data_IF_464504768295
#
_entry.id   IF_464504768295
#
_cell.length_a   1.000
_cell.length_b   1.000
_cell.length_c   1.000
_cell.angle_alpha   90.00
_cell.angle_beta   90.00
_cell.angle_gamma   90.00
#
_symmetry.space_group_name_H-M   'P 1'
#
loop_
_entity.id
_entity.type
_entity.pdbx_description
1 polymer ?
#
# COMPACT_ATOMS: atom_id res chain seq x y z
N UNK A 1 27.36 18.66 -35.40
CA UNK A 1 27.39 19.97 -33.93
C UNK A 1 25.45 19.57 -33.63
N UNK A 2 24.46 20.65 -34.38
CA UNK A 2 23.28 20.45 -33.97
C UNK A 2 22.26 19.06 -33.95
N UNK A 3 22.77 18.17 -34.88
CA UNK A 3 22.29 16.98 -35.41
C UNK A 3 22.85 16.02 -33.89
N UNK A 4 24.23 16.02 -33.68
CA UNK A 4 24.58 15.18 -32.58
C UNK A 4 23.91 15.22 -31.47
N UNK A 5 23.91 17.00 -31.08
CA UNK A 5 22.98 17.13 -29.53
C UNK A 5 21.65 16.44 -29.69
N UNK A 6 21.08 16.62 -31.26
CA UNK A 6 18.82 16.53 -31.09
C UNK A 6 19.49 14.60 -30.93
N UNK A 7 20.21 14.02 -31.52
CA UNK A 7 20.43 12.47 -31.61
C UNK A 7 20.64 11.75 -29.52
N UNK A 8 21.77 12.82 -28.95
CA UNK A 8 21.86 12.52 -27.42
C UNK A 8 21.12 13.09 -26.30
N UNK A 9 20.21 13.92 -27.03
CA UNK A 9 19.06 14.26 -26.35
C UNK A 9 18.05 13.17 -26.47
N UNK A 10 17.57 13.32 -27.42
CA UNK A 10 16.31 11.57 -27.76
C UNK A 10 16.79 10.60 -26.89
N UNK A 11 18.28 9.95 -27.40
CA UNK A 11 18.85 8.75 -26.78
C UNK A 11 18.71 8.88 -25.17
N UNK A 12 19.31 9.85 -24.63
CA UNK A 12 19.11 10.40 -23.01
C UNK A 12 17.57 10.30 -22.65
N UNK A 13 16.71 10.85 -23.31
CA UNK A 13 14.94 10.82 -22.91
C UNK A 13 14.35 9.13 -22.92
N UNK A 14 15.23 8.91 -23.98
CA UNK A 14 14.40 7.12 -24.49
C UNK A 14 15.40 6.04 -22.77
N UNK A 15 16.15 6.91 -22.67
CA UNK A 15 17.20 5.84 -21.46
C UNK A 15 16.20 6.52 -20.73
N UNK A 16 15.92 7.35 -19.85
CA UNK A 16 15.37 7.68 -18.83
C UNK A 16 13.79 7.25 -18.58
N UNK A 17 12.92 7.26 -19.66
CA UNK A 17 12.13 6.67 -20.05
C UNK A 17 11.85 5.07 -19.14
N UNK A 18 12.70 4.55 -20.37
CA UNK A 18 13.04 2.99 -20.07
C UNK A 18 13.06 2.80 -18.62
N UNK A 19 14.18 3.54 -18.06
CA UNK A 19 14.73 3.38 -16.34
C UNK A 19 13.19 3.54 -15.54
N UNK A 20 12.34 4.42 -15.83
CA UNK A 20 11.22 4.48 -15.19
C UNK A 20 10.26 3.23 -15.00
N UNK A 21 10.09 2.77 -16.62
CA UNK A 21 9.18 1.23 -16.91
C UNK A 21 10.11 0.29 -15.90
N UNK A 22 11.65 0.34 -15.93
CA UNK A 22 11.73 -0.91 -15.02
C UNK A 22 11.92 -0.93 -13.87
N UNK A 23 12.01 0.82 -13.45
CA UNK A 23 11.69 1.06 -11.58
C UNK A 23 10.22 1.10 -11.32
N UNK A 24 9.31 0.79 -12.03
CA UNK A 24 8.48 0.98 -11.37
C UNK A 24 7.92 -0.36 -10.76
N UNK A 25 7.02 0.04 -9.71
CA UNK A 25 6.17 -0.92 -9.16
C UNK A 25 4.70 -1.49 -10.08
N UNK A 26 4.84 -2.99 -10.60
CA UNK A 26 3.85 -3.36 -11.28
C UNK A 26 2.83 -4.33 -10.80
N UNK A 27 1.43 -4.81 -11.66
CA UNK A 27 0.43 -5.22 -11.04
C UNK A 27 0.80 -7.05 -11.17
N UNK A 28 0.72 -7.48 -9.64
CA UNK A 28 0.85 -9.14 -9.50
C UNK A 28 2.11 -9.11 -8.64
N UNK A 29 2.46 -7.63 -8.99
CA UNK A 29 3.78 -7.92 -7.48
C UNK A 29 3.24 -8.25 -6.45
N UNK A 30 4.75 -8.73 -5.50
CA UNK A 30 4.27 -9.00 -3.96
C UNK A 30 5.30 -8.16 -3.57
N UNK A 31 5.00 -7.34 -2.51
CA UNK A 31 5.75 -5.93 -1.72
C UNK A 31 5.73 -6.22 -0.61
N UNK A 32 6.56 -5.71 0.34
CA UNK A 32 6.33 -5.07 1.77
C UNK A 32 6.44 -3.36 1.29
N UNK A 33 4.93 -3.19 2.44
CA UNK A 33 5.13 -2.00 2.15
C UNK A 33 5.84 -1.12 3.89
N UNK A 34 7.12 -0.28 4.13
CA UNK A 34 7.56 -0.20 4.99
C UNK A 34 7.23 1.83 4.67
N UNK A 35 6.27 1.28 6.41
CA UNK A 35 6.52 3.30 6.46
C UNK A 35 7.92 4.19 6.70
N UNK A 36 7.66 5.01 6.33
CA UNK A 36 8.85 6.40 6.13
C UNK A 36 9.54 6.61 7.35
N UNK A 37 8.51 6.99 8.13
CA UNK A 37 8.93 7.76 9.45
C UNK A 37 9.29 6.22 10.50
N UNK A 38 8.15 5.77 10.58
CA UNK A 38 8.69 4.81 11.54
C UNK A 38 9.37 3.38 11.43
N UNK A 39 9.43 2.97 9.94
CA UNK A 39 10.48 2.28 9.64
C UNK A 39 10.15 0.74 9.49
N UNK A 40 8.89 0.41 9.85
CA UNK A 40 7.87 -0.68 10.12
C UNK A 40 7.23 -1.01 8.88
N UNK A 41 7.24 -2.43 8.26
CA UNK A 41 6.37 -2.75 7.41
C UNK A 41 4.92 -3.13 8.03
N UNK A 42 3.78 -2.76 7.02
CA UNK A 42 2.93 -3.09 6.51
C UNK A 42 2.30 -4.92 7.19
N UNK A 43 1.43 -5.15 7.91
CA UNK A 43 1.55 -6.84 8.74
C UNK A 43 -0.04 -6.96 8.88
N UNK A 44 -0.28 -8.23 8.68
CA UNK A 44 -1.51 -9.33 9.09
C UNK A 44 -1.40 -10.11 9.81
N UNK A 45 -2.25 -10.74 10.18
CA UNK A 45 -2.17 -12.07 10.68
C UNK A 45 -3.47 -12.89 11.39
N UNK A 46 -3.26 -13.95 12.10
CA UNK A 46 -4.72 -14.60 12.32
C UNK A 46 -5.12 -14.31 13.88
N UNK A 47 -4.86 -12.92 14.18
CA UNK A 47 -5.51 -12.19 15.30
C UNK A 47 -6.68 -11.32 14.87
N UNK A 48 -7.82 -10.81 15.38
CA UNK A 48 -9.15 -10.35 15.21
C UNK A 48 -8.99 -9.23 16.10
N UNK A 49 -9.57 -7.97 15.75
CA UNK A 49 -10.12 -6.75 16.41
C UNK A 49 -10.80 -7.13 17.61
N UNK A 50 -10.94 -7.07 18.74
CA UNK A 50 -11.52 -7.09 20.13
C UNK A 50 -13.11 -5.76 20.33
N UNK A 51 -12.48 -5.06 19.46
CA UNK A 51 -13.64 -3.93 18.98
C UNK A 51 -13.59 -3.12 17.61
N UNK A 52 -14.45 -2.43 17.47
CA UNK A 52 -14.91 -2.13 16.03
C UNK A 52 -15.60 -3.11 14.84
N UNK A 53 -15.10 -3.45 13.90
CA UNK A 53 -15.54 -4.32 13.03
C UNK A 53 -15.30 -5.90 13.27
N UNK A 54 -14.88 -6.13 14.45
CA UNK A 54 -14.48 -7.93 14.88
C UNK A 54 -13.93 -8.11 13.48
N UNK A 55 -13.35 -7.56 12.52
CA UNK A 55 -12.32 -8.28 11.45
C UNK A 55 -10.74 -8.69 11.81
N UNK A 56 -9.94 -9.09 11.05
CA UNK A 56 -8.54 -9.08 11.48
C UNK A 56 -7.65 -8.20 11.10
N UNK A 57 -7.00 -7.97 12.53
CA UNK A 57 -6.19 -6.73 12.94
C UNK A 57 -4.95 -6.61 11.51
N UNK A 58 -5.09 -5.54 10.74
CA UNK A 58 -3.73 -5.05 10.45
C UNK A 58 -2.96 -4.08 11.49
N UNK A 59 -1.17 -4.47 11.46
CA UNK A 59 -0.58 -3.43 12.26
C UNK A 59 0.39 -3.45 11.58
N UNK A 60 1.36 -2.56 11.75
CA UNK A 60 3.17 -2.82 11.43
C UNK A 60 4.15 -3.55 12.43
N UNK A 61 5.29 -3.84 11.82
CA UNK A 61 6.13 -4.74 12.55
C UNK A 61 7.36 -4.23 12.15
N UNK A 62 8.54 -3.93 13.16
CA UNK A 62 9.80 -3.79 13.09
C UNK A 62 10.32 -4.90 11.97
N UNK A 63 9.89 -6.20 12.33
CA UNK A 63 11.17 -7.33 11.50
C UNK A 63 10.54 -7.16 9.97
N UNK A 64 11.95 -6.49 9.79
CA UNK A 64 11.78 -6.72 8.06
C UNK A 64 11.74 -8.07 7.21
N UNK A 65 11.69 -9.13 8.03
CA UNK A 65 12.24 -10.59 7.11
C UNK A 65 10.42 -11.60 7.75
N UNK A 66 9.48 -11.27 8.19
CA UNK A 66 8.29 -11.65 8.61
C UNK A 66 7.69 -11.66 6.73
N UNK A 67 7.05 -12.87 6.63
CA UNK A 67 5.97 -13.40 5.79
C UNK A 67 4.93 -12.83 5.91
N UNK A 68 4.35 -12.79 7.03
CA UNK A 68 3.16 -11.97 7.45
C UNK A 68 3.35 -10.31 6.93
N UNK A 69 4.38 -9.90 6.05
CA UNK A 69 4.13 -8.59 5.58
C UNK A 69 4.34 -8.11 4.24
N UNK A 70 4.09 -9.39 3.84
CA UNK A 70 3.98 -9.63 2.08
C UNK A 70 2.43 -9.63 1.68
N UNK A 71 2.21 -8.58 0.27
CA UNK A 71 1.49 -8.05 0.22
C UNK A 71 0.99 -8.00 -1.54
N UNK A 72 0.08 -8.77 -1.99
CA UNK A 72 0.20 -8.65 -3.32
C UNK A 72 -0.50 -7.26 -4.27
N UNK A 73 -0.13 -7.18 -5.18
CA UNK A 73 -0.88 -5.92 -6.00
C UNK A 73 -1.89 -6.40 -6.82
N UNK A 74 -3.06 -5.65 -6.56
CA UNK A 74 -4.25 -6.59 -7.88
C UNK A 74 -4.81 -4.96 -7.99
N UNK A 75 -5.55 -5.61 -9.49
CA UNK A 75 -6.48 -4.17 -9.70
C UNK A 75 -7.52 -4.20 -9.21
N UNK A 76 -7.94 -3.29 -9.00
CA UNK A 76 -9.72 -2.66 -8.54
C UNK A 76 -10.82 -3.99 -9.01
N UNK A 77 -11.54 -4.15 -7.96
CA UNK A 77 -13.02 -5.66 -8.36
C UNK A 77 -13.61 -4.64 -9.98
N UNK A 78 -13.82 -5.64 -10.71
CA UNK A 78 -14.05 -5.44 -12.33
C UNK A 78 -13.22 -4.72 -13.11
N UNK A 79 -11.72 -4.27 -12.56
CA UNK A 79 -11.01 -3.98 -13.72
C UNK A 79 -9.59 -5.29 -13.46
N UNK A 80 -9.18 -5.01 -14.91
CA UNK A 80 -8.11 -5.96 -15.28
C UNK A 80 -6.41 -5.47 -15.58
N UNK A 81 -5.87 -6.45 -15.15
CA UNK A 81 -4.28 -5.63 -15.36
C UNK A 81 -3.00 -6.55 -16.17
N UNK A 82 -2.72 -6.48 -17.06
CA UNK A 82 -1.18 -7.75 -17.28
C UNK A 82 -0.31 -7.43 -16.00
N UNK A 83 -0.17 -8.82 -16.00
CA UNK A 83 1.18 -9.42 -14.93
C UNK A 83 2.25 -8.19 -15.80
N UNK A 84 2.82 -8.05 -14.63
CA UNK A 84 4.20 -6.75 -15.44
C UNK A 84 3.82 -5.51 -15.76
N UNK A 85 2.22 -5.05 -15.66
CA UNK A 85 2.29 -3.82 -16.17
C UNK A 85 2.19 -2.81 -15.28
N UNK A 86 3.03 -1.46 -15.42
CA UNK A 86 3.05 -0.48 -14.29
C UNK A 86 1.61 -0.22 -14.03
N UNK A 87 1.78 0.13 -11.73
CA UNK A 87 0.90 0.61 -11.50
C UNK A 87 0.74 2.50 -11.56
N UNK A 88 -0.05 2.57 -12.18
CA UNK A 88 -0.24 4.42 -12.90
C UNK A 88 -0.84 5.11 -11.52
N UNK A 89 0.21 6.16 -11.32
CA UNK A 89 -0.56 7.34 -10.48
C UNK A 89 -1.88 7.68 -10.21
N UNK A 90 -2.56 7.93 -9.22
CA UNK A 90 -3.84 7.90 -9.48
C UNK A 90 -5.27 6.65 -9.76
N UNK A 91 -4.20 5.50 -10.01
CA UNK A 91 -5.24 4.34 -10.64
C UNK A 91 -5.99 3.51 -9.00
N UNK A 92 -6.73 2.58 -9.09
CA UNK A 92 -6.68 2.00 -7.89
C UNK A 92 -6.36 0.75 -7.73
N UNK A 93 -6.00 0.19 -6.60
CA UNK A 93 -5.66 -1.30 -6.36
C UNK A 93 -6.03 -2.07 -5.15
N UNK A 94 -6.33 -3.14 -4.87
CA UNK A 94 -6.26 -3.95 -3.84
C UNK A 94 -5.09 -4.29 -3.43
N UNK A 95 -4.81 -4.56 -2.16
CA UNK A 95 -3.61 -5.56 -1.35
C UNK A 95 -4.41 -6.51 -1.04
N UNK A 96 -3.77 -7.91 -1.44
CA UNK A 96 -3.52 -9.17 -0.83
C UNK A 96 -2.82 -9.29 -0.09
N UNK A 97 -3.27 -9.45 1.31
CA UNK A 97 -2.42 -9.94 2.11
C UNK A 97 -2.13 -11.61 1.72
N UNK A 98 -1.08 -11.91 1.63
CA UNK A 98 -0.60 -13.55 0.79
C UNK A 98 -0.94 -14.70 2.08
N UNK A 99 -0.51 -14.47 3.31
CA UNK A 99 -0.42 -15.72 3.97
C UNK A 99 -1.96 -16.09 4.19
N UNK A 100 -2.89 -14.82 4.29
CA UNK A 100 -4.63 -15.05 4.99
C UNK A 100 -5.53 -14.94 3.85
N UNK A 101 -5.06 -13.86 2.24
CA UNK A 101 -5.65 -14.33 1.25
C UNK A 101 -7.02 -13.27 1.68
N UNK A 102 -6.79 -12.51 2.43
CA UNK A 102 -8.21 -11.82 2.79
C UNK A 102 -7.21 -10.17 2.43
N UNK A 103 -8.01 -9.06 1.92
CA UNK A 103 -7.43 -7.50 1.41
C UNK A 103 -7.61 -6.50 2.69
N UNK A 104 -7.05 -6.01 2.10
CA UNK A 104 -6.56 -4.56 2.92
C UNK A 104 -8.17 -3.59 2.82
N UNK A 105 -8.49 -3.49 3.56
CA UNK A 105 -9.93 -3.17 4.00
C UNK A 105 -9.95 -2.24 4.87
N UNK A 106 -11.34 -1.32 4.74
CA UNK A 106 -10.88 0.46 5.59
C UNK A 106 -12.67 0.24 5.38
N UNK A 107 -13.64 0.92 6.27
CA UNK A 107 -14.56 1.99 6.28
C UNK A 107 -15.02 2.14 7.67
N UNK A 108 -16.49 3.00 8.15
CA UNK A 108 -16.73 3.56 9.34
C UNK A 108 -16.63 3.08 10.32
N UNK A 109 -15.89 2.40 10.49
CA UNK A 109 -15.27 2.57 12.15
C UNK A 109 -14.42 2.75 12.76
N UNK A 110 -14.33 3.07 14.21
CA UNK A 110 -13.08 3.34 14.59
C UNK A 110 -11.70 2.46 15.24
N UNK A 111 -10.83 3.56 14.96
CA UNK A 111 -9.83 2.63 15.10
C UNK A 111 -9.55 2.28 16.35
N UNK A 112 -8.63 1.24 17.01
CA UNK A 112 -9.16 -0.12 18.26
C UNK A 112 -8.27 1.16 19.30
N UNK A 113 -6.82 1.48 19.14
CA UNK A 113 -6.75 2.39 20.25
C UNK A 113 -6.56 3.12 20.21
N UNK A 114 -6.82 4.34 18.97
CA UNK A 114 -6.62 5.83 18.94
C UNK A 114 -7.61 6.48 19.58
N UNK A 115 -8.39 6.82 20.36
CA UNK A 115 -9.62 7.57 20.98
C UNK A 115 -9.48 9.08 21.72
N UNK A 116 -9.35 9.57 20.49
CA UNK A 116 -8.95 11.06 20.93
C UNK A 116 -10.57 11.46 21.23
N UNK A 117 -10.62 12.40 22.06
CA UNK A 117 -11.79 13.18 22.91
C UNK A 117 -12.97 13.71 21.88
N UNK A 118 -13.98 12.57 21.76
CA UNK A 118 -14.98 12.96 21.48
C UNK A 118 -15.49 13.25 19.90
N UNK A 119 -14.38 12.67 19.07
CA UNK A 119 -14.59 12.82 17.36
C UNK A 119 -14.34 11.49 17.26
N UNK A 120 -14.78 10.63 16.59
CA UNK A 120 -14.82 8.99 16.23
C UNK A 120 -14.31 9.42 14.75
N UNK A 121 -14.42 10.55 14.02
CA UNK A 121 -14.19 10.65 12.44
C UNK A 121 -12.76 11.23 12.09
N UNK A 122 -11.78 10.77 12.94
CA UNK A 122 -10.54 11.10 12.85
C UNK A 122 -9.82 10.04 12.24
N UNK A 123 -9.80 8.85 12.81
CA UNK A 123 -8.81 8.03 12.73
C UNK A 123 -10.09 6.65 12.78
N UNK A 124 -10.29 5.69 11.24
CA UNK A 124 -10.67 5.06 10.79
C UNK A 124 -9.82 3.42 11.20
N UNK A 125 -10.42 2.53 11.88
CA UNK A 125 -9.95 0.57 11.47
C UNK A 125 -9.42 0.45 9.90
N UNK A 126 -8.51 -0.01 10.22
CA UNK A 126 -7.84 -0.52 9.09
C UNK A 126 -8.09 -2.28 9.48
N UNK A 127 -8.12 -2.95 8.22
CA UNK A 127 -8.35 -4.73 8.85
C UNK A 127 -7.58 -5.20 7.33
N UNK A 128 -7.88 -6.42 7.71
CA UNK A 128 -8.10 -7.46 6.57
C UNK A 128 -9.54 -8.18 6.68
N UNK A 129 -10.20 -7.88 5.45
CA UNK A 129 -11.39 -8.55 5.11
C UNK A 129 -11.15 -9.44 3.99
N UNK A 130 -12.27 -10.76 4.18
CA UNK A 130 -12.71 -10.97 2.91
C UNK A 130 -11.86 -12.11 2.75
N UNK A 131 -12.35 -11.96 1.47
CA UNK A 131 -11.44 -13.09 -0.13
C UNK A 131 -11.77 -12.88 -0.95
N UNK A 132 -11.31 -13.73 -2.10
CA UNK A 132 -11.72 -13.34 -3.64
C UNK A 132 -13.34 -13.25 -4.13
N UNK A 133 -13.87 -13.73 -4.06
CA UNK A 133 -15.17 -13.69 -3.43
C UNK A 133 -16.18 -12.95 -3.05
N UNK A 134 -15.95 -12.19 -1.68
CA UNK A 134 -16.22 -11.68 -0.82
C UNK A 134 -15.80 -10.03 -0.97
N UNK A 135 -14.58 -9.44 -1.85
CA UNK A 135 -14.09 -8.47 -1.90
C UNK A 135 -15.33 -7.49 -2.43
N UNK A 136 -14.99 -6.06 -1.84
CA UNK A 136 -16.24 -4.95 -1.94
C UNK A 136 -15.29 -3.77 -2.15
N UNK A 137 -15.84 -2.76 -2.31
CA UNK A 137 -15.22 -1.47 -2.32
C UNK A 137 -14.60 -0.19 -1.29
N UNK A 138 -14.41 -1.05 -0.01
CA UNK A 138 -14.14 -1.15 0.33
C UNK A 138 -11.82 -2.04 1.38
N UNK A 139 -12.32 -2.40 -0.38
CA UNK A 139 -10.82 -3.15 -0.32
C UNK A 139 -10.16 -2.16 -1.31
N UNK A 140 -10.50 -0.78 -2.34
CA UNK A 140 -9.75 -0.16 -3.23
C UNK A 140 -9.23 1.08 -2.21
N UNK A 141 -7.46 0.89 -2.85
CA UNK A 141 -7.09 2.25 -2.33
C UNK A 141 -6.33 2.80 -3.66
N UNK A 142 -6.57 3.78 -3.74
CA UNK A 142 -6.60 5.11 -5.01
C UNK A 142 -4.90 5.45 -4.54
N UNK A 143 -3.44 4.94 -5.46
CA UNK A 143 -1.98 5.07 -5.27
C UNK A 143 -2.01 6.41 -5.52
N UNK A 144 -1.66 7.24 -4.41
CA UNK A 144 -0.89 9.03 -4.71
C UNK A 144 0.60 9.05 -4.76
N UNK A 145 1.11 9.49 -5.49
CA UNK A 145 2.53 9.37 -5.87
C UNK A 145 2.88 10.67 -6.88
N UNK A 146 4.46 10.79 -7.03
CA UNK A 146 4.62 12.23 -7.98
C UNK A 146 4.75 11.98 -9.11
N UNK A 147 5.05 10.83 -9.54
CA UNK A 147 5.25 10.54 -11.01
C UNK A 147 4.11 10.00 -11.90
N UNK A 148 4.30 9.65 -12.97
CA UNK A 148 2.90 8.97 -13.93
C UNK A 148 2.87 7.38 -13.64
N UNK A 149 3.68 6.96 -13.12
CA UNK A 149 3.55 5.41 -12.49
C UNK A 149 4.00 5.57 -10.71
N UNK A 150 4.11 4.72 -10.26
CA UNK A 150 4.47 4.42 -8.57
C UNK A 150 5.79 3.75 -9.24
N UNK A 151 6.98 4.12 -8.43
CA UNK A 151 8.57 4.31 -8.54
C UNK A 151 8.62 2.95 -7.20
N UNK A 152 9.55 2.01 -7.59
CA UNK A 152 9.74 0.86 -6.15
C UNK A 152 10.20 2.11 -4.91
N UNK A 153 10.96 2.77 -5.73
CA UNK A 153 11.89 3.79 -4.41
C UNK A 153 11.48 5.12 -4.00
N UNK A 154 10.46 5.35 -4.66
CA UNK A 154 9.92 6.67 -4.24
C UNK A 154 8.93 6.19 -2.88
N UNK A 155 8.32 7.32 -2.31
CA UNK A 155 7.36 7.60 -1.64
C UNK A 155 5.78 7.35 -1.87
N UNK A 156 5.12 6.61 -1.60
CA UNK A 156 3.67 6.62 -2.01
C UNK A 156 2.93 6.57 -0.82
N UNK A 157 1.68 7.32 -0.89
CA UNK A 157 0.66 7.62 -0.39
C UNK A 157 -0.78 6.67 -0.76
N UNK A 158 -1.44 5.87 0.42
CA UNK A 158 -2.75 5.13 -0.18
C UNK A 158 -3.70 5.59 0.20
N UNK A 159 -4.38 5.66 -0.69
CA UNK A 159 -5.90 6.63 0.07
C UNK A 159 -7.26 5.93 -0.38
N UNK A 160 -7.80 5.30 0.75
CA UNK A 160 -9.14 4.50 0.53
C UNK A 160 -10.03 5.18 -0.22
N UNK A 161 -10.52 4.67 -1.42
CA UNK A 161 -11.76 5.29 -2.20
C UNK A 161 -12.83 5.57 -1.64
N UNK A 162 -13.51 4.72 -0.74
CA UNK A 162 -14.64 5.34 -0.39
C UNK A 162 -14.58 6.25 1.28
N UNK A 163 -13.86 5.96 1.82
CA UNK A 163 -14.07 7.48 2.74
C UNK A 163 -12.82 8.53 2.72
N UNK A 164 -11.84 8.26 1.52
CA UNK A 164 -11.13 9.35 0.93
C UNK A 164 -9.86 9.46 2.12
N UNK A 165 -9.68 8.64 3.01
CA UNK A 165 -8.53 8.98 3.62
C UNK A 165 -7.22 8.08 3.81
N UNK A 166 -6.40 8.51 4.24
CA UNK A 166 -4.10 7.97 4.12
C UNK A 166 -4.95 6.93 4.94
N UNK A 167 -4.12 5.55 4.27
CA UNK A 167 -3.48 4.68 4.92
C UNK A 167 -1.74 5.03 5.92
N UNK A 168 -2.15 5.11 7.22
CA UNK A 168 -1.09 5.54 7.64
C UNK A 168 -0.68 4.47 9.24
N UNK A 169 0.46 4.93 10.21
CA UNK A 169 0.73 4.62 11.62
C UNK A 169 -0.13 5.81 12.59
N UNK A 170 -0.60 5.42 13.45
CA UNK A 170 -0.85 6.34 14.42
C UNK A 170 -0.29 6.77 15.82
N UNK A 171 1.10 5.80 15.62
CA UNK A 171 1.93 6.18 16.69
C UNK A 171 1.65 5.08 18.09
N UNK A 172 0.54 4.91 17.88
CA UNK A 172 0.45 3.64 18.59
C UNK A 172 0.69 2.30 19.25
N UNK A 173 0.83 1.39 19.75
CA UNK A 173 1.25 0.11 20.10
C UNK A 173 0.73 -0.66 21.04
N UNK A 174 0.35 -1.67 20.15
CA UNK A 174 -0.49 -3.13 20.86
C UNK A 174 0.11 -3.52 21.95
N UNK A 175 -0.60 -4.19 23.21
CA UNK A 175 0.15 -4.93 23.85
C UNK A 175 -0.17 -6.43 23.39
N UNK A 176 -0.29 -7.18 24.73
CA UNK A 176 -0.72 -8.65 24.29
C UNK A 176 -1.38 -8.80 23.49
N UNK A 177 -1.79 -9.56 22.87
CA UNK A 177 -1.04 -10.65 22.14
C UNK A 177 0.09 -10.05 21.05
N UNK A 178 -0.27 -9.35 20.68
CA UNK A 178 0.33 -8.81 19.39
C UNK A 178 1.31 -7.79 19.66
N UNK A 179 2.09 -7.73 20.89
CA UNK A 179 2.77 -6.66 21.59
C UNK A 179 4.12 -6.11 20.70
N UNK A 180 3.87 -4.40 21.15
CA UNK A 180 5.12 -4.07 20.80
C UNK A 180 4.86 -3.41 19.01
N UNK A 181 3.72 -4.00 18.53
CA UNK A 181 3.36 -3.79 16.84
C UNK A 181 2.44 -2.41 17.19
N UNK A 182 2.79 -1.82 16.03
CA UNK A 182 1.79 -0.66 16.10
C UNK A 182 0.47 -0.53 14.95
N UNK A 183 -0.23 0.45 15.92
CA UNK A 183 -1.24 0.56 14.94
C UNK A 183 -1.64 1.36 13.81
N UNK A 184 -2.11 0.72 12.71
CA UNK A 184 -2.20 1.05 11.54
C UNK A 184 -3.82 1.55 11.20
N UNK A 185 -4.18 2.78 10.95
CA UNK A 185 -5.22 3.45 10.66
C UNK A 185 -5.45 4.23 9.44
N UNK A 186 -6.70 4.57 9.03
CA UNK A 186 -6.77 5.52 8.04
C UNK A 186 -7.03 6.82 8.47
N UNK A 187 -6.52 7.68 8.03
CA UNK A 187 -6.87 9.36 8.39
C UNK A 187 -7.17 10.45 7.45
N UNK A 188 -7.51 11.64 7.82
CA UNK A 188 -7.55 12.35 6.71
C UNK A 188 -6.30 13.24 6.23
N UNK A 189 -5.46 13.50 7.47
CA UNK A 189 -4.50 14.17 7.23
C UNK A 189 -3.35 13.79 6.59
N UNK A 190 -2.31 14.06 5.21
CA UNK A 190 -1.70 13.33 4.34
C UNK A 190 -0.45 14.04 5.04
N UNK A 191 -0.35 13.22 6.06
CA UNK A 191 1.03 13.80 6.97
C UNK A 191 2.27 12.58 6.50
N UNK A 192 3.43 13.01 7.47
CA UNK A 192 4.54 11.77 7.08
C UNK A 192 4.23 10.60 7.21
N UNK A 193 3.29 10.26 8.91
CA UNK A 193 3.03 9.07 8.93
C UNK A 193 2.03 8.40 8.57
N UNK A 194 1.68 9.00 6.84
CA UNK A 194 0.86 8.45 6.05
C UNK A 194 1.79 7.92 4.33
N UNK A 195 3.17 8.14 4.69
CA UNK A 195 4.06 7.83 3.69
C UNK A 195 4.62 6.42 4.20
N UNK A 196 4.54 5.87 2.35
CA UNK A 196 4.99 4.34 2.72
C UNK A 196 6.52 4.60 1.27
N UNK A 197 6.72 2.93 1.32
CA UNK A 197 8.00 2.59 0.12
C UNK A 197 7.88 1.32 -0.23
N UNK A 198 7.86 1.22 -1.16
CA UNK A 198 7.68 -0.70 -1.13
C UNK A 198 9.00 -0.89 -0.60
N UNK A 199 9.49 -2.03 -0.36
CA UNK A 199 10.34 -2.76 0.56
C UNK A 199 10.24 -4.45 0.32
N UNK A 200 11.94 -5.04 -0.07
CA UNK A 200 11.97 -6.51 0.34
C UNK A 200 10.99 -7.18 -0.47
N UNK A 201 10.85 -7.03 -1.88
CA UNK A 201 9.67 -7.78 -2.74
C UNK A 201 10.07 -8.11 -4.15
N UNK A 202 8.92 -9.15 -4.72
CA UNK A 202 8.93 -9.80 -6.09
C UNK A 202 8.44 -8.87 -6.61
N UNK A 203 9.17 -8.23 -7.80
CA UNK A 203 8.43 -7.12 -8.86
C UNK A 203 8.33 -7.95 -9.90
N UNK A 204 7.36 -7.93 -10.28
CA UNK A 204 6.52 -8.53 -12.01
C UNK A 204 7.23 -7.74 -12.90
N UNK A 205 7.99 -8.58 -14.01
CA UNK A 205 8.43 -7.62 -15.23
C UNK A 205 8.11 -8.00 -16.93
N UNK A 206 7.19 -6.51 -16.84
CA UNK A 206 6.43 -6.82 -18.18
C UNK A 206 7.07 -7.39 -19.41
N UNK A 207 6.22 -8.05 -20.76
CA UNK A 207 7.00 -8.64 -21.74
C UNK A 207 7.50 -7.66 -22.73
N UNK A 208 7.26 -6.03 -22.28
CA UNK A 208 7.62 -5.30 -23.25
C UNK A 208 9.31 -5.03 -22.83
N UNK A 209 10.02 -5.49 -21.28
CA UNK A 209 11.35 -5.31 -21.24
C UNK A 209 11.93 -6.82 -21.15
N UNK A 210 11.41 -7.33 -21.94
CA UNK A 210 12.69 -8.49 -22.03
C UNK A 210 12.68 -9.20 -23.94
#
# INVERSE_FOLDING_TARGET
MFSEFLVASALYFVAINASQIIDAVTCGSVVKLKNNQENVRLHSHDVKYGSGSGQQSVTAVENGDDVNSHWQILPAIKETCKRGEPVKCGSKIRLKHLTTGSYLHSHLFAAPLTKENQVVIIFLEVSCFGSTESSDSGDHWIVVCSNDAWLRKDAVKLKHEDTGKFLAISGERYGRPIDGQYEVVAISASKSTALWKTAEGIFMVGPEIL
#
